data_IF_585392980030
#
_entry.id   IF_585392980030
#
_cell.length_a   1.000
_cell.length_b   1.000
_cell.length_c   1.000
_cell.angle_alpha   90.00
_cell.angle_beta   90.00
_cell.angle_gamma   90.00
#
_symmetry.space_group_name_H-M   'P 1'
#
loop_
_entity.id
_entity.type
_entity.pdbx_description
1 polymer ?
#
# COMPACT_ATOMS: atom_id res chain seq x y z
N UNK A 1 34.24 -17.74 -19.88
CA UNK A 1 34.26 -16.43 -19.23
C UNK A 1 32.89 -16.49 -19.12
N UNK A 2 32.59 -15.41 -17.77
CA UNK A 2 31.34 -15.23 -17.40
C UNK A 2 31.51 -14.26 -16.14
N UNK A 3 32.27 -13.52 -15.70
CA UNK A 3 32.26 -13.22 -14.33
C UNK A 3 32.73 -11.65 -14.22
N UNK A 4 32.83 -11.15 -15.26
CA UNK A 4 33.02 -9.17 -15.23
C UNK A 4 31.95 -8.69 -15.45
N UNK A 5 30.81 -9.22 -15.68
CA UNK A 5 28.69 -8.61 -15.26
C UNK A 5 28.87 -8.11 -13.85
N UNK A 6 28.47 -8.88 -12.68
CA UNK A 6 28.53 -8.66 -11.89
C UNK A 6 28.75 -7.52 -11.30
N UNK A 7 30.06 -7.71 -11.31
CA UNK A 7 30.85 -6.93 -10.04
C UNK A 7 30.88 -4.93 -10.26
N UNK A 8 30.35 -4.66 -11.69
CA UNK A 8 30.36 -3.72 -12.32
C UNK A 8 28.45 -2.68 -11.95
N UNK A 9 27.65 -3.60 -11.91
CA UNK A 9 25.80 -3.47 -11.25
C UNK A 9 26.60 -3.14 -9.70
N UNK A 10 27.17 -4.26 -8.74
CA UNK A 10 26.72 -3.55 -7.48
C UNK A 10 27.43 -2.16 -7.45
N UNK A 11 28.89 -1.63 -7.98
CA UNK A 11 29.35 -0.05 -7.65
C UNK A 11 28.60 0.67 -8.21
N UNK A 12 27.88 0.47 -9.66
CA UNK A 12 26.71 1.50 -9.86
C UNK A 12 25.63 1.70 -8.46
N UNK A 13 25.28 0.71 -7.89
CA UNK A 13 24.27 0.96 -7.01
C UNK A 13 24.79 1.15 -5.62
N UNK A 14 25.60 1.20 -5.41
CA UNK A 14 26.68 1.81 -4.15
C UNK A 14 26.79 3.27 -4.94
N UNK A 15 27.25 4.05 -5.90
CA UNK A 15 27.22 5.30 -6.61
C UNK A 15 25.58 5.99 -6.76
N UNK A 16 24.73 5.23 -6.77
CA UNK A 16 23.22 5.79 -6.32
C UNK A 16 22.70 6.18 -5.25
N UNK A 17 23.08 5.11 -4.31
CA UNK A 17 23.12 5.22 -2.87
C UNK A 17 23.11 6.61 -2.26
N UNK A 18 24.60 7.01 -2.66
CA UNK A 18 24.93 7.89 -2.27
C UNK A 18 24.81 9.61 -3.00
N UNK A 19 24.17 9.43 -3.57
CA UNK A 19 23.62 10.74 -4.48
C UNK A 19 22.35 11.52 -3.83
N UNK A 20 21.19 10.31 -3.18
CA UNK A 20 20.32 10.32 -2.83
C UNK A 20 19.56 10.27 -1.79
N UNK A 21 20.31 11.53 -0.73
CA UNK A 21 20.39 11.72 0.70
C UNK A 21 19.60 13.03 1.24
N UNK A 22 18.87 13.49 0.72
CA UNK A 22 18.35 14.72 0.20
C UNK A 22 16.83 15.13 0.28
N UNK A 23 15.54 14.88 0.99
CA UNK A 23 14.48 15.98 1.80
C UNK A 23 13.92 14.66 2.64
N UNK A 24 13.68 15.50 3.48
CA UNK A 24 12.85 15.25 5.08
C UNK A 24 11.27 14.78 5.00
N UNK A 25 10.68 13.39 4.55
CA UNK A 25 9.91 13.66 4.71
C UNK A 25 9.77 11.77 5.53
N UNK A 26 10.86 10.89 5.75
CA UNK A 26 11.72 9.78 5.76
C UNK A 26 10.93 8.81 6.42
N UNK A 27 9.63 7.95 6.13
CA UNK A 27 8.74 7.48 7.15
C UNK A 27 9.67 6.13 7.02
N UNK A 28 10.57 5.32 5.92
CA UNK A 28 10.85 3.89 5.17
C UNK A 28 12.51 3.92 5.22
N UNK A 29 12.62 2.53 5.81
CA UNK A 29 14.54 2.27 6.02
C UNK A 29 14.66 1.33 4.68
N UNK A 30 15.49 1.53 4.23
CA UNK A 30 16.01 -0.04 3.12
C UNK A 30 17.44 -0.39 3.06
N UNK A 31 17.64 -1.02 2.52
CA UNK A 31 19.03 -1.89 2.90
C UNK A 31 19.53 -2.64 4.21
N UNK A 32 20.08 -3.65 4.32
CA UNK A 32 20.55 -4.37 5.61
C UNK A 32 20.75 -3.34 6.68
N UNK A 33 21.21 -2.64 6.65
CA UNK A 33 21.57 -1.71 7.69
C UNK A 33 20.19 -0.60 7.91
N UNK A 34 19.37 -0.31 7.10
CA UNK A 34 18.32 0.07 7.18
C UNK A 34 18.45 1.66 7.32
N UNK A 35 19.15 1.99 6.05
CA UNK A 35 19.66 3.62 5.83
C UNK A 35 18.33 4.32 5.16
N UNK A 36 18.34 5.57 4.99
CA UNK A 36 17.83 6.59 4.86
C UNK A 36 17.73 6.83 3.62
N UNK A 37 17.40 6.81 2.26
CA UNK A 37 17.50 6.34 1.03
C UNK A 37 16.31 6.75 0.36
N UNK A 38 16.62 8.09 -0.83
CA UNK A 38 15.12 8.52 -1.53
C UNK A 38 14.40 7.30 -1.96
N UNK A 39 12.96 7.36 -1.98
CA UNK A 39 12.42 6.13 -2.42
C UNK A 39 11.41 6.83 -3.46
N UNK A 40 10.61 5.98 -4.45
CA UNK A 40 8.87 6.74 -4.55
C UNK A 40 8.06 5.27 -4.37
N UNK A 41 6.93 5.84 -3.72
CA UNK A 41 5.51 4.47 -3.51
C UNK A 41 5.04 3.81 -4.94
N UNK A 42 4.82 2.61 -4.95
CA UNK A 42 4.81 2.28 -6.67
C UNK A 42 3.02 2.38 -6.64
N UNK A 43 2.62 2.86 -7.62
CA UNK A 43 1.69 3.19 -8.03
C UNK A 43 0.76 1.85 -8.18
N UNK A 44 1.25 1.42 -8.43
CA UNK A 44 0.28 -0.15 -8.82
C UNK A 44 -0.43 -0.99 -7.62
N UNK A 45 0.05 -0.60 -6.70
CA UNK A 45 -0.22 -1.41 -5.01
C UNK A 45 -0.13 -0.26 -3.95
N UNK A 46 0.12 1.32 -4.48
CA UNK A 46 -0.07 1.92 -2.74
C UNK A 46 0.22 1.71 -1.94
N UNK A 47 1.46 1.27 -1.82
CA UNK A 47 1.88 1.01 -0.16
C UNK A 47 1.65 2.04 1.11
N UNK A 48 0.92 1.99 2.03
CA UNK A 48 0.71 2.47 3.02
C UNK A 48 1.51 1.87 4.52
N UNK A 49 2.06 2.69 5.85
CA UNK A 49 2.29 2.63 7.02
C UNK A 49 1.97 1.03 7.60
N UNK A 50 2.85 0.04 7.99
CA UNK A 50 2.59 -1.07 8.39
C UNK A 50 2.16 -2.21 7.65
N UNK A 51 1.89 -1.65 6.14
CA UNK A 51 2.19 -2.69 4.67
C UNK A 51 3.74 -3.53 4.60
N UNK A 52 3.38 -4.66 4.33
CA UNK A 52 4.89 -5.21 4.48
C UNK A 52 5.26 -4.90 3.25
N UNK A 53 6.44 -4.37 3.00
CA UNK A 53 6.92 -3.87 1.66
C UNK A 53 8.46 -4.37 1.37
N UNK A 54 8.60 -4.06 0.09
CA UNK A 54 10.13 -4.61 -0.13
C UNK A 54 10.44 -3.41 -1.20
N UNK A 55 11.69 -2.97 -1.26
CA UNK A 55 12.47 -1.79 -2.60
C UNK A 55 12.62 -2.73 -3.79
N UNK A 56 12.75 -1.54 -4.52
CA UNK A 56 12.72 -2.71 -5.98
C UNK A 56 13.74 -1.22 -6.84
N UNK A 57 14.65 -1.78 -7.00
CA UNK A 57 15.70 -0.80 -7.78
C UNK A 57 15.37 -0.35 -9.58
N UNK A 58 14.53 0.38 -9.81
CA UNK A 58 14.55 0.92 -11.16
C UNK A 58 15.88 0.80 -11.87
N UNK A 59 15.73 1.07 -13.50
CA UNK A 59 16.92 1.22 -14.05
C UNK A 59 16.92 3.25 -14.19
N UNK A 60 16.14 3.44 -13.86
CA UNK A 60 16.34 5.42 -13.79
C UNK A 60 15.24 6.13 -12.86
N UNK A 61 14.43 5.32 -12.00
CA UNK A 61 13.39 5.99 -11.28
C UNK A 61 13.87 5.76 -9.85
N UNK A 62 15.24 4.99 -9.49
CA UNK A 62 15.54 4.91 -8.13
C UNK A 62 15.02 3.90 -7.73
N UNK A 63 14.58 3.76 -6.51
CA UNK A 63 14.18 2.98 -5.68
C UNK A 63 12.46 2.75 -5.59
N UNK A 64 11.64 2.01 -6.14
CA UNK A 64 10.51 2.03 -5.99
C UNK A 64 9.60 0.71 -4.73
N UNK A 65 9.44 1.60 -3.98
CA UNK A 65 8.42 0.78 -2.80
C UNK A 65 7.19 -0.05 -2.78
N UNK A 66 7.41 -1.51 -3.13
CA UNK A 66 6.03 -2.32 -3.46
C UNK A 66 5.66 -2.80 -2.25
N UNK A 67 4.52 -3.52 -1.88
CA UNK A 67 3.79 -4.49 -1.07
C UNK A 67 4.17 -5.53 -1.83
N UNK A 68 4.18 -6.90 -0.52
CA UNK A 68 4.89 -8.04 -0.78
C UNK A 68 3.59 -8.49 -1.46
N UNK A 69 2.74 -8.24 -1.25
CA UNK A 69 1.18 -9.16 -1.69
C UNK A 69 1.29 -7.78 -3.33
N UNK A 70 2.14 -7.16 -3.93
CA UNK A 70 1.57 -6.64 -5.05
C UNK A 70 1.67 -7.82 -6.15
N UNK A 71 0.71 -7.22 -7.37
CA UNK A 71 0.10 -7.91 -8.24
C UNK A 71 1.58 -8.51 -9.61
N UNK A 72 2.81 -7.15 -9.09
CA UNK A 72 3.83 -7.27 -9.86
C UNK A 72 4.82 -8.43 -9.41
N UNK A 73 4.85 -8.47 -7.36
CA UNK A 73 5.49 -8.88 -6.96
C UNK A 73 6.69 -9.83 -7.37
N UNK A 74 6.22 -11.04 -7.50
CA UNK A 74 6.24 -12.10 -8.04
C UNK A 74 6.91 -12.48 -9.11
N UNK A 75 6.95 -11.39 -10.22
CA UNK A 75 7.86 -11.08 -11.44
C UNK A 75 9.18 -10.66 -10.42
N UNK A 76 8.90 -9.50 -10.22
CA UNK A 76 9.62 -9.07 -9.92
C UNK A 76 11.25 -9.73 -8.74
N UNK A 77 10.49 -10.23 -7.87
CA UNK A 77 11.24 -11.15 -7.41
C UNK A 77 12.11 -12.52 -7.77
N UNK A 78 11.07 -13.16 -8.82
CA UNK A 78 11.63 -14.40 -9.15
C UNK A 78 12.67 -14.09 -10.38
N UNK A 79 12.78 -12.53 -11.63
CA UNK A 79 13.41 -12.60 -12.61
C UNK A 79 14.54 -11.55 -12.03
N UNK A 80 14.46 -10.81 -10.77
CA UNK A 80 15.30 -9.57 -10.96
C UNK A 80 15.69 -9.50 -9.12
N UNK A 81 15.33 -10.51 -7.84
CA UNK A 81 15.87 -10.86 -7.66
C UNK A 81 17.30 -9.90 -6.46
N UNK A 82 18.08 -9.82 -7.78
CA UNK A 82 18.97 -9.31 -7.32
C UNK A 82 19.34 -7.49 -7.27
N UNK A 83 17.80 -6.80 -7.81
CA UNK A 83 17.34 -5.36 -7.68
C UNK A 83 16.54 -5.60 -6.43
N UNK A 84 15.84 -6.50 -5.76
CA UNK A 84 15.09 -6.32 -5.15
C UNK A 84 16.39 -6.34 -3.25
N UNK A 85 15.87 -5.06 -2.30
CA UNK A 85 16.28 -4.83 -1.76
C UNK A 85 14.97 -4.21 -0.50
N UNK A 86 16.01 -5.01 0.66
CA UNK A 86 14.48 -4.94 2.31
C UNK A 86 14.54 -3.77 2.73
N UNK A 87 12.93 -3.54 3.09
CA UNK A 87 12.39 -2.23 3.20
C UNK A 87 11.20 -2.27 4.60
N UNK A 88 11.24 -1.53 5.08
CA UNK A 88 10.73 -1.24 6.40
C UNK A 88 10.30 -0.01 6.95
N UNK A 89 8.82 0.06 7.27
CA UNK A 89 8.03 1.25 7.53
C UNK A 89 9.09 1.47 9.06
N UNK A 90 9.31 3.25 9.23
CA UNK A 90 9.61 3.68 10.37
C UNK A 90 8.34 4.56 10.90
N UNK A 91 7.78 4.26 12.54
CA UNK A 91 6.78 4.60 13.42
C UNK A 91 6.34 5.87 13.22
N UNK A 92 7.02 6.95 12.43
CA UNK A 92 7.33 8.57 12.54
C UNK A 92 6.52 8.92 11.55
N UNK A 93 5.14 9.18 11.91
CA UNK A 93 4.72 10.75 11.29
C UNK A 93 2.90 10.40 11.74
N UNK A 94 2.40 10.89 11.75
CA UNK A 94 0.35 11.42 11.87
C UNK A 94 0.42 11.44 10.10
N UNK A 95 0.70 10.63 9.03
CA UNK A 95 0.06 11.60 8.07
C UNK A 95 -1.29 10.33 7.54
N UNK A 96 -1.88 11.16 6.89
CA UNK A 96 -3.23 10.11 5.87
C UNK A 96 -2.64 9.73 4.61
N UNK A 97 -3.33 8.56 4.71
CA UNK A 97 -2.87 8.46 3.09
C UNK A 97 -4.45 7.42 2.20
N UNK A 98 -4.33 7.81 1.25
CA UNK A 98 -5.69 7.20 1.05
C UNK A 98 -5.38 5.99 -0.06
N UNK A 99 -6.90 5.19 0.39
CA UNK A 99 -6.55 3.76 0.21
C UNK A 99 -8.31 3.83 -0.20
N UNK A 100 -8.85 2.50 -1.47
CA UNK A 100 -9.84 1.90 -1.73
C UNK A 100 -10.08 0.45 -0.82
N UNK A 101 -11.45 0.97 -0.73
CA UNK A 101 -12.28 -0.66 -0.03
C UNK A 101 -13.63 -0.82 -1.02
N UNK A 102 -13.61 -2.25 -1.61
CA UNK A 102 -14.31 -2.70 -2.35
C UNK A 102 -15.37 -3.44 -1.11
N UNK A 103 -16.62 -3.28 -1.28
CA UNK A 103 -17.60 -3.70 -0.48
C UNK A 103 -18.82 -4.40 -1.00
N UNK A 104 -19.02 -5.85 -0.67
CA UNK A 104 -20.32 -6.65 -1.74
C UNK A 104 -20.85 -7.08 0.21
N UNK A 105 -21.84 -6.78 -0.57
CA UNK A 105 -23.04 -7.42 0.36
C UNK A 105 -24.72 -7.76 -0.34
N UNK A 106 -25.31 -7.66 0.48
CA UNK A 106 -26.85 -7.63 0.39
C UNK A 106 -27.82 -6.64 0.79
N UNK A 107 -28.01 -5.65 -0.29
CA UNK A 107 -28.56 -5.05 -0.32
C UNK A 107 -30.14 -4.80 0.47
N UNK A 108 -29.84 -4.19 1.78
CA UNK A 108 -31.27 -4.53 2.85
C UNK A 108 -31.30 -2.84 2.86
N UNK A 109 -32.45 -2.59 3.48
CA UNK A 109 -32.98 -1.20 3.65
C UNK A 109 -32.27 -0.58 4.78
N UNK A 110 -31.22 0.27 4.35
CA UNK A 110 -29.88 1.44 5.69
C UNK A 110 -28.76 0.27 5.25
N UNK A 111 -28.62 0.07 4.11
CA UNK A 111 -27.08 -0.93 4.18
C UNK A 111 -26.04 0.17 4.23
N UNK A 112 -26.34 1.57 3.40
CA UNK A 112 -25.05 2.23 2.86
C UNK A 112 -25.01 3.37 4.02
N UNK A 113 -26.52 3.27 4.81
CA UNK A 113 -26.13 4.72 6.20
C UNK A 113 -25.59 3.69 6.83
N UNK A 114 -25.30 2.43 7.19
CA UNK A 114 -24.97 1.60 8.17
C UNK A 114 -23.11 1.46 7.99
N UNK A 115 -22.98 1.47 6.66
CA UNK A 115 -21.51 1.52 6.36
C UNK A 115 -20.86 2.99 6.56
N UNK A 116 -21.57 3.93 5.92
CA UNK A 116 -21.44 4.83 6.50
C UNK A 116 -20.75 5.63 7.50
N UNK A 117 -21.63 5.24 8.29
CA UNK A 117 -21.80 5.43 10.20
C UNK A 117 -20.33 4.97 10.66
N UNK A 118 -20.32 3.51 10.10
CA UNK A 118 -19.20 3.18 10.36
C UNK A 118 -17.48 3.31 10.40
N UNK A 119 -17.79 4.02 9.41
CA UNK A 119 -16.59 4.78 8.76
C UNK A 119 -16.39 6.11 9.23
N UNK A 120 -17.42 6.94 9.19
CA UNK A 120 -17.13 8.17 9.99
C UNK A 120 -16.88 8.65 11.08
N UNK A 121 -18.67 7.37 12.00
CA UNK A 121 -18.79 7.94 12.97
C UNK A 121 -18.05 7.65 14.11
N UNK A 122 -17.68 6.07 14.04
CA UNK A 122 -17.03 5.08 14.76
C UNK A 122 -15.69 5.01 14.38
N UNK A 123 -14.83 5.06 13.31
CA UNK A 123 -13.88 5.05 12.72
C UNK A 123 -13.01 6.66 12.90
N UNK A 124 -13.45 7.77 12.12
CA UNK A 124 -13.20 8.84 12.32
C UNK A 124 -12.70 9.25 10.84
N UNK A 125 -12.87 8.45 9.79
CA UNK A 125 -12.03 8.21 8.69
C UNK A 125 -12.52 8.74 7.61
N UNK A 126 -12.11 9.93 7.11
CA UNK A 126 -12.12 10.77 6.23
C UNK A 126 -13.12 9.90 4.91
N UNK A 127 -13.70 10.44 4.19
CA UNK A 127 -14.29 9.17 2.77
C UNK A 127 -13.92 10.82 1.67
N UNK A 128 -13.28 10.39 0.63
CA UNK A 128 -12.70 11.05 -0.92
C UNK A 128 -13.97 10.86 -1.74
N UNK A 129 -14.58 9.67 -1.49
CA UNK A 129 -15.68 9.34 -2.81
C UNK A 129 -16.20 7.97 -2.36
N UNK A 130 -17.44 7.88 -3.13
CA UNK A 130 -18.30 6.51 -2.67
C UNK A 130 -18.93 6.44 -4.19
N UNK A 131 -18.49 5.62 -4.56
CA UNK A 131 -19.41 4.76 -5.98
C UNK A 131 -20.24 3.75 -5.40
N UNK A 132 -21.18 3.20 -5.54
CA UNK A 132 -22.23 2.31 -5.29
C UNK A 132 -23.25 1.80 -6.36
N UNK A 133 -23.10 0.70 -6.62
CA UNK A 133 -24.30 -0.03 -7.34
C UNK A 133 -24.88 -1.21 -7.10
N UNK A 134 -26.20 -1.49 -7.52
CA UNK A 134 -27.13 -2.72 -6.92
C UNK A 134 -27.40 -3.25 -7.92
N UNK A 135 -27.51 -4.21 -7.86
CA UNK A 135 -28.13 -5.39 -9.55
C UNK A 135 -28.42 -6.91 -8.81
N UNK A 136 -29.79 -7.23 -8.79
CA UNK A 136 -29.90 -8.14 -8.20
C UNK A 136 -30.12 -8.26 -6.91
N UNK A 137 -30.42 -7.21 -5.91
CA UNK A 137 -30.23 -7.03 -4.42
C UNK A 137 -28.67 -7.48 -4.23
N UNK A 138 -28.37 -7.40 -4.48
CA UNK A 138 -26.46 -7.16 -4.67
C UNK A 138 -26.16 -6.43 -4.48
N UNK A 139 -25.67 -5.76 -3.18
CA UNK A 139 -24.78 -4.51 -2.74
C UNK A 139 -23.34 -4.18 -3.87
N UNK A 140 -22.76 -3.59 -4.13
CA UNK A 140 -21.64 -3.41 -4.78
C UNK A 140 -20.84 -1.91 -4.34
N UNK A 141 -19.98 -1.95 -3.40
CA UNK A 141 -19.74 -0.30 -2.99
C UNK A 141 -18.14 0.08 -3.58
N UNK A 142 -17.98 1.24 -3.87
CA UNK A 142 -16.29 1.31 -3.87
C UNK A 142 -16.11 2.32 -3.00
N UNK A 143 -15.23 2.81 -2.15
CA UNK A 143 -15.23 3.87 -1.43
C UNK A 143 -13.37 3.99 -1.40
N UNK A 144 -13.59 5.09 -1.47
CA UNK A 144 -12.34 5.69 -1.08
C UNK A 144 -12.02 6.55 -0.09
N UNK A 145 -10.76 5.67 0.81
CA UNK A 145 -10.86 6.66 2.28
C UNK A 145 -9.41 7.08 2.59
N UNK A 146 -9.01 7.90 3.51
CA UNK A 146 -8.04 8.14 4.26
C UNK A 146 -7.54 7.73 5.62
N UNK A 147 -6.48 6.87 5.26
CA UNK A 147 -6.69 6.06 6.89
C UNK A 147 -5.15 6.19 7.61
N UNK A 148 -4.43 6.50 8.87
CA UNK A 148 -3.17 6.35 9.04
C UNK A 148 -1.93 5.60 8.88
N UNK A 149 -2.70 4.33 8.95
CA UNK A 149 -1.60 3.26 8.81
C UNK A 149 -2.73 1.85 8.57
N UNK A 150 -1.87 0.63 8.30
CA UNK A 150 -2.65 -0.67 8.02
C UNK A 150 -3.49 -0.63 8.99
N UNK A 151 -2.76 -1.13 10.48
CA UNK A 151 -3.39 -1.53 11.39
C UNK A 151 -5.16 -0.68 11.53
N UNK A 152 -5.27 0.38 11.22
CA UNK A 152 -6.72 1.31 11.44
C UNK A 152 -7.39 0.96 10.23
N UNK A 153 -6.90 0.58 9.04
CA UNK A 153 -7.33 0.32 8.15
C UNK A 153 -8.10 -1.08 8.38
N UNK A 154 -7.50 -2.14 8.52
CA UNK A 154 -7.91 -3.58 9.15
C UNK A 154 -8.74 -3.86 10.09
N UNK A 155 -8.54 -2.64 11.22
CA UNK A 155 -9.67 -2.68 12.20
C UNK A 155 -10.84 -2.58 11.53
N UNK A 156 -10.90 -1.34 10.76
CA UNK A 156 -12.01 -0.99 10.27
C UNK A 156 -12.38 -2.12 9.24
N UNK A 157 -12.05 -2.30 8.51
CA UNK A 157 -12.91 -3.69 7.73
C UNK A 157 -12.76 -4.61 8.50
N UNK A 158 -12.23 -5.08 9.60
CA UNK A 158 -13.38 -5.98 10.45
C UNK A 158 -14.45 -5.58 11.39
N UNK A 159 -14.88 -4.41 11.51
CA UNK A 159 -15.67 -3.53 11.62
C UNK A 159 -16.94 -3.68 10.42
N UNK A 160 -16.59 -3.05 9.50
CA UNK A 160 -17.38 -3.48 8.41
C UNK A 160 -18.29 -4.88 7.64
N UNK A 161 -16.95 -5.78 7.77
CA UNK A 161 -17.30 -7.47 7.77
C UNK A 161 -18.99 -7.45 9.22
N UNK A 162 -18.73 -6.56 10.06
CA UNK A 162 -19.87 -6.86 11.33
C UNK A 162 -21.41 -6.22 10.86
N UNK A 163 -20.88 -5.47 10.08
CA UNK A 163 -22.50 -4.72 9.74
C UNK A 163 -23.39 -6.06 8.74
N UNK A 164 -24.20 -5.61 9.44
CA UNK A 164 -25.44 -6.90 8.47
C UNK A 164 -25.88 -6.66 7.06
N UNK A 165 -25.53 -7.27 6.11
CA UNK A 165 -25.58 -7.47 4.81
C UNK A 165 -24.70 -7.29 4.04
N UNK A 166 -23.15 -7.26 5.08
CA UNK A 166 -22.04 -6.56 3.83
C UNK A 166 -21.17 -8.51 4.63
N UNK A 167 -21.29 -9.07 2.97
CA UNK A 167 -20.70 -10.30 2.70
C UNK A 167 -19.21 -10.72 2.64
N UNK A 168 -18.64 -9.47 1.98
CA UNK A 168 -17.14 -9.70 1.61
C UNK A 168 -16.67 -7.27 2.05
N UNK A 169 -15.36 -7.30 2.28
CA UNK A 169 -14.71 -6.23 2.64
C UNK A 169 -12.93 -6.58 2.01
N UNK A 170 -13.20 -5.36 0.71
CA UNK A 170 -11.52 -6.09 0.04
C UNK A 170 -10.46 -4.81 -0.09
N UNK A 171 -9.78 -4.16 0.39
CA UNK A 171 -8.88 -3.08 0.20
C UNK A 171 -8.50 -3.53 -1.50
N UNK A 172 -8.76 -2.08 -1.99
CA UNK A 172 -8.25 -2.05 -3.32
C UNK A 172 -7.60 -1.06 -3.46
N UNK A 173 -6.13 -0.30 -4.16
CA UNK A 173 -5.43 0.34 -4.96
C UNK A 173 -6.21 1.35 -5.36
N UNK A 174 -5.82 2.77 -5.31
CA UNK A 174 -6.08 3.61 -5.63
C UNK A 174 -5.47 4.41 -7.30
#
# INVERSE_FOLDING_TARGET
ENRGTEKNDNQKIDAILNKVKGKESDTLLIGEDLQKIDYTLAACCNPIPGDDVFGFVTVNEGIKIHRTSCPNAAQLMANYGYRVVKAKWNKQQELTFLTGLHIIGIDDVGLINNITKVISNDFKVNMRSITVDTDNGIFDGSIMIFVNDKEHLDNLIENLMLVKGVTAVTRFDA
#
